data_IF_485855949708
#
_entry.id   IF_485855949708
#
_cell.length_a   1.000
_cell.length_b   1.000
_cell.length_c   1.000
_cell.angle_alpha   90.00
_cell.angle_beta   90.00
_cell.angle_gamma   90.00
#
_symmetry.space_group_name_H-M   'P 1'
#
loop_
_entity.id
_entity.type
_entity.pdbx_description
1 polymer ?
#
# COMPACT_ATOMS: atom_id res chain seq x y z
N UNK A 1 26.02 22.33 -4.32
CA UNK A 1 25.03 21.82 -3.71
C UNK A 1 24.09 20.41 -4.29
N UNK A 2 23.88 19.29 -4.10
CA UNK A 2 23.53 18.50 -4.50
C UNK A 2 22.05 18.70 -4.11
N UNK A 3 20.73 19.40 -5.47
CA UNK A 3 19.91 18.97 -5.58
C UNK A 3 18.96 17.93 -5.06
N UNK A 4 18.65 17.58 -3.90
CA UNK A 4 18.17 16.43 -3.87
C UNK A 4 16.30 16.62 -4.17
N UNK A 5 16.27 15.22 -5.10
CA UNK A 5 15.19 15.80 -5.93
C UNK A 5 13.88 15.81 -4.59
N UNK A 6 12.83 16.47 -4.64
CA UNK A 6 11.79 16.51 -3.64
C UNK A 6 10.95 15.18 -3.35
N UNK A 7 11.26 14.35 -4.44
CA UNK A 7 10.72 13.06 -4.42
C UNK A 7 11.39 11.87 -3.79
N UNK A 8 12.56 12.65 -3.67
CA UNK A 8 14.09 11.72 -3.06
C UNK A 8 13.68 11.77 -1.30
N UNK A 9 13.32 13.22 -1.08
CA UNK A 9 13.04 13.96 0.11
C UNK A 9 12.04 13.39 0.76
N UNK A 10 11.11 13.18 0.27
CA UNK A 10 9.65 12.80 0.70
C UNK A 10 10.02 10.95 0.78
N UNK A 11 10.16 9.96 -0.15
CA UNK A 11 10.81 8.71 0.22
C UNK A 11 11.66 8.34 1.74
N UNK A 12 12.77 9.43 1.72
CA UNK A 12 13.64 9.16 3.00
C UNK A 12 12.37 9.69 4.26
N UNK A 13 11.79 10.95 4.26
CA UNK A 13 11.02 11.42 5.34
C UNK A 13 9.80 10.27 5.54
N UNK A 14 9.15 9.63 4.79
CA UNK A 14 8.22 8.67 4.56
C UNK A 14 8.87 7.05 5.62
N UNK A 15 10.27 6.90 5.42
CA UNK A 15 11.17 5.75 5.84
C UNK A 15 11.92 6.32 7.88
N UNK A 16 11.61 7.11 8.10
CA UNK A 16 12.27 7.75 9.50
C UNK A 16 13.08 8.48 8.89
N UNK A 17 13.14 9.53 8.25
CA UNK A 17 14.33 10.03 7.82
C UNK A 17 15.65 9.58 7.16
N UNK A 18 15.89 8.25 6.72
CA UNK A 18 16.75 7.56 6.61
C UNK A 18 17.25 8.17 5.72
N UNK A 19 18.34 8.64 5.22
CA UNK A 19 19.00 8.98 4.20
C UNK A 19 19.62 7.58 3.57
N UNK A 20 19.52 7.94 2.24
CA UNK A 20 19.77 6.56 1.11
C UNK A 20 20.83 7.25 0.05
N UNK A 21 21.72 6.46 -0.67
CA UNK A 21 22.98 7.17 -1.28
C UNK A 21 22.31 6.94 -2.99
N UNK A 22 22.81 7.70 -3.70
CA UNK A 22 22.51 7.37 -5.15
C UNK A 22 22.17 6.43 -5.33
N UNK A 23 23.13 5.68 -5.62
CA UNK A 23 22.73 4.48 -6.81
C UNK A 23 21.86 3.40 -6.06
N UNK A 24 21.21 3.75 -4.47
CA UNK A 24 19.55 3.13 -4.24
C UNK A 24 18.77 3.98 -4.61
N UNK A 25 18.92 5.17 -5.12
CA UNK A 25 18.05 6.24 -5.45
C UNK A 25 17.73 6.21 -6.80
N UNK A 26 18.71 6.13 -7.84
CA UNK A 26 18.53 5.53 -9.16
C UNK A 26 17.92 4.05 -9.02
N UNK A 27 18.11 2.87 -8.76
CA UNK A 27 17.10 1.92 -8.61
C UNK A 27 15.76 1.74 -8.49
N UNK A 28 15.54 3.00 -7.38
CA UNK A 28 14.05 2.67 -6.93
C UNK A 28 13.78 3.80 -8.11
N UNK A 29 14.07 4.74 -9.24
CA UNK A 29 13.54 5.65 -9.62
C UNK A 29 13.37 4.22 -10.71
N UNK A 30 14.75 3.60 -11.15
CA UNK A 30 13.87 2.48 -12.53
C UNK A 30 12.96 1.71 -11.82
N UNK A 31 12.54 1.30 -10.98
CA UNK A 31 11.73 0.06 -10.34
C UNK A 31 10.19 0.93 -10.76
N UNK A 32 10.03 2.07 -9.81
CA UNK A 32 9.25 2.94 -10.26
C UNK A 32 8.69 3.42 -11.88
N UNK A 33 9.87 3.44 -12.43
CA UNK A 33 9.12 3.59 -14.16
C UNK A 33 9.52 5.26 -13.82
N UNK A 34 9.66 5.78 -13.24
CA UNK A 34 10.24 7.06 -12.82
C UNK A 34 11.06 7.93 -13.80
N UNK A 35 10.85 8.67 -15.06
CA UNK A 35 11.78 9.05 -15.92
C UNK A 35 12.30 10.73 -15.12
N UNK A 36 13.46 11.18 -15.88
CA UNK A 36 13.31 12.58 -15.20
C UNK A 36 12.66 13.45 -15.84
N UNK A 37 11.80 13.66 -16.78
CA UNK A 37 10.58 14.73 -16.67
C UNK A 37 9.51 14.63 -15.76
N UNK A 38 9.54 13.44 -14.89
CA UNK A 38 8.45 12.85 -13.92
C UNK A 38 8.94 12.99 -12.73
N UNK A 39 9.78 13.47 -12.39
CA UNK A 39 11.18 13.30 -11.47
C UNK A 39 10.83 14.94 -11.20
N UNK A 40 11.36 16.03 -12.11
CA UNK A 40 10.76 17.26 -12.40
C UNK A 40 9.52 17.93 -12.06
N UNK A 41 8.42 17.44 -12.77
CA UNK A 41 7.24 17.45 -12.93
C UNK A 41 6.57 17.37 -11.40
N UNK A 42 7.09 16.07 -10.52
CA UNK A 42 6.99 15.87 -9.36
C UNK A 42 4.97 15.61 -9.10
N UNK A 43 4.37 14.67 -10.61
CA UNK A 43 2.92 15.19 -10.43
C UNK A 43 2.25 13.89 -9.20
N UNK A 44 1.27 14.12 -9.18
CA UNK A 44 0.50 13.38 -7.61
C UNK A 44 0.90 11.95 -8.07
N UNK A 45 0.71 11.89 -9.26
CA UNK A 45 0.51 9.65 -8.90
C UNK A 45 2.41 9.53 -8.78
N UNK A 46 3.47 9.99 -9.76
CA UNK A 46 4.21 9.49 -9.04
C UNK A 46 4.34 10.35 -7.80
N UNK A 47 3.97 10.59 -7.01
CA UNK A 47 4.40 11.36 -5.41
C UNK A 47 3.62 10.19 -4.86
N UNK A 48 2.43 10.14 -5.08
CA UNK A 48 1.43 8.60 -4.23
C UNK A 48 2.68 7.47 -4.70
N UNK A 49 3.42 6.90 -5.74
CA UNK A 49 4.28 5.75 -6.14
C UNK A 49 5.26 5.47 -4.98
N UNK A 50 5.55 7.43 -4.82
CA UNK A 50 7.12 6.72 -4.11
C UNK A 50 6.69 7.14 -2.43
N UNK A 51 5.61 7.31 -1.80
CA UNK A 51 5.11 7.07 -0.74
C UNK A 51 5.10 5.72 -0.68
N UNK A 52 3.79 4.92 -1.48
CA UNK A 52 3.79 4.23 -1.10
C UNK A 52 5.02 3.20 -1.22
N UNK A 53 5.97 3.33 -1.98
CA UNK A 53 6.88 2.30 -2.07
C UNK A 53 7.68 2.40 -0.45
N UNK A 54 7.70 3.38 -0.05
CA UNK A 54 8.49 3.83 0.93
C UNK A 54 8.29 3.27 2.17
N UNK A 55 6.53 3.40 2.10
CA UNK A 55 6.03 2.46 3.17
C UNK A 55 6.01 1.17 3.12
N UNK A 56 5.99 0.40 1.75
CA UNK A 56 6.25 -0.91 1.92
C UNK A 56 7.36 -1.30 2.22
N UNK A 57 8.44 -0.70 1.98
CA UNK A 57 9.74 -0.66 2.16
C UNK A 57 9.88 -0.83 4.29
N UNK A 58 9.46 0.19 4.38
CA UNK A 58 9.51 0.51 5.83
C UNK A 58 9.10 -0.74 6.76
N UNK A 59 7.93 -1.56 5.94
CA UNK A 59 7.70 -2.78 6.44
C UNK A 59 8.27 -3.96 5.80
N UNK A 60 8.50 -4.07 5.20
CA UNK A 60 9.08 -5.25 3.89
C UNK A 60 10.86 -5.06 3.75
N UNK A 61 11.32 -4.61 4.57
CA UNK A 61 12.72 -4.28 4.33
C UNK A 61 14.16 -5.11 3.23
N UNK A 62 13.68 -6.56 3.48
CA UNK A 62 14.30 -7.31 2.69
C UNK A 62 13.85 -7.94 1.57
N UNK A 63 12.51 -7.60 1.11
CA UNK A 63 12.12 -7.95 -0.22
C UNK A 63 11.70 -7.11 -1.25
N UNK A 64 11.80 -8.15 -1.90
CA UNK A 64 11.65 -7.73 -3.46
C UNK A 64 10.08 -7.11 -3.55
N UNK A 65 10.18 -5.58 -3.86
CA UNK A 65 9.55 -4.27 -4.30
C UNK A 65 8.98 -4.09 -5.08
N UNK A 66 8.30 -4.99 -6.18
CA UNK A 66 7.77 -4.32 -7.85
C UNK A 66 7.20 -3.34 -7.92
N UNK A 67 6.89 -2.41 -9.10
CA UNK A 67 6.08 -1.89 -9.41
C UNK A 67 4.35 -2.01 -9.19
N UNK A 68 3.82 -3.58 -9.38
CA UNK A 68 3.01 -3.86 -9.60
C UNK A 68 2.73 -4.24 -8.38
N UNK A 69 3.46 -4.74 -7.27
CA UNK A 69 3.32 -4.53 -6.14
C UNK A 69 2.85 -3.18 -5.46
N UNK A 70 3.38 -1.62 -5.73
CA UNK A 70 3.10 -0.98 -4.95
C UNK A 70 1.95 -0.08 -5.66
N UNK A 71 1.50 -0.30 -6.90
CA UNK A 71 0.27 -0.25 -7.22
C UNK A 71 -1.00 -1.22 -6.73
N UNK A 72 -0.60 -2.58 -6.61
CA UNK A 72 -1.72 -3.35 -5.60
C UNK A 72 -1.87 -2.47 -4.21
N UNK A 73 -1.26 -2.20 -3.86
CA UNK A 73 -0.56 -1.30 -2.58
C UNK A 73 -1.95 -0.01 -2.71
N UNK A 74 -1.66 0.60 -3.58
CA UNK A 74 -2.36 2.10 -3.70
C UNK A 74 -3.47 1.57 -4.08
N UNK A 75 -4.07 0.77 -4.62
CA UNK A 75 -5.40 0.42 -5.04
C UNK A 75 -6.07 -0.44 -3.47
N UNK A 76 -5.31 -0.71 -3.17
CA UNK A 76 -5.82 -1.79 -1.51
C UNK A 76 -6.37 -0.32 -0.62
N UNK A 77 -5.21 0.46 -0.66
CA UNK A 77 -5.40 1.62 0.86
C UNK A 77 -6.78 2.42 -0.22
N UNK A 78 -6.83 2.67 -1.55
CA UNK A 78 -7.70 3.62 -1.82
C UNK A 78 -9.41 2.71 -1.78
N UNK A 79 -9.65 1.31 -1.68
CA UNK A 79 -10.48 0.72 -1.80
C UNK A 79 -10.48 0.74 -0.04
N UNK A 80 -9.89 0.34 1.09
CA UNK A 80 -10.17 0.13 1.81
C UNK A 80 -10.74 1.72 2.83
N UNK A 81 -12.21 1.16 3.73
CA UNK A 81 -12.40 2.89 4.07
C UNK A 81 -11.48 3.27 4.97
N UNK A 82 -11.52 4.57 4.95
CA UNK A 82 -10.34 5.40 5.98
C UNK A 82 -10.57 5.87 7.15
N UNK A 83 -11.91 5.54 7.27
CA UNK A 83 -12.12 6.13 8.90
C UNK A 83 -12.99 5.05 9.65
N UNK A 84 -13.85 4.23 9.61
CA UNK A 84 -14.88 2.90 9.81
C UNK A 84 -15.41 2.39 8.95
N UNK A 85 -15.80 0.85 9.11
CA UNK A 85 -16.47 -0.13 8.28
C UNK A 85 -16.98 -1.15 9.10
N UNK A 86 -18.11 -1.31 8.87
CA UNK A 86 -18.99 -2.89 9.19
C UNK A 86 -18.10 -3.96 8.94
N UNK A 87 -17.62 -4.86 9.61
CA UNK A 87 -17.36 -6.25 8.84
C UNK A 87 -17.71 -6.86 7.98
N UNK A 88 -19.45 -6.42 7.78
CA UNK A 88 -19.35 -7.07 6.22
C UNK A 88 -19.29 -5.63 5.02
N UNK A 89 -19.20 -4.62 5.08
CA UNK A 89 -18.31 -3.69 4.54
C UNK A 89 -16.46 -4.51 4.04
N UNK A 90 -16.00 -4.33 5.23
CA UNK A 90 -14.36 -4.82 4.96
C UNK A 90 -14.60 -6.24 4.21
N UNK A 91 -15.70 -7.46 4.70
CA UNK A 91 -15.38 -8.78 4.03
C UNK A 91 -15.47 -8.28 2.59
N UNK A 92 -16.71 -7.93 1.75
CA UNK A 92 -16.88 -7.40 0.59
C UNK A 92 -15.25 -6.87 -0.37
N UNK A 93 -15.15 -5.85 0.80
CA UNK A 93 -13.68 -5.17 -0.16
C UNK A 93 -12.46 -6.24 0.19
N UNK A 94 -12.36 -7.05 1.19
CA UNK A 94 -11.40 -8.48 1.10
C UNK A 94 -11.82 -9.00 -0.24
N UNK A 95 -12.96 -9.84 -0.38
CA UNK A 95 -13.13 -10.78 -1.46
C UNK A 95 -13.03 -9.89 -2.53
N UNK A 96 -12.96 -9.19 -2.60
CA UNK A 96 -12.92 -8.39 -4.32
C UNK A 96 -11.07 -8.28 -4.49
N UNK A 97 -10.41 -8.87 -3.42
CA UNK A 97 -8.58 -8.94 -3.70
C UNK A 97 -8.81 -10.27 -4.87
N UNK A 98 -7.56 -10.37 -5.60
CA UNK A 98 -7.17 -11.69 -6.34
C UNK A 98 -5.73 -12.32 -6.01
N UNK A 99 -5.69 -13.17 -5.85
CA UNK A 99 -7.17 -14.82 -5.73
C UNK A 99 -7.97 -14.31 -4.58
N UNK A 100 -9.07 -14.29 -4.80
CA UNK A 100 -10.41 -13.68 -3.79
C UNK A 100 -10.06 -14.22 -2.52
N UNK A 101 -10.05 -14.31 -1.47
CA UNK A 101 -9.55 -15.01 -0.18
C UNK A 101 -10.89 -15.37 0.40
N UNK A 102 -11.32 -17.02 0.69
CA UNK A 102 -12.48 -17.60 1.51
C UNK A 102 -12.64 -16.66 2.76
N UNK A 103 -13.52 -16.55 3.59
CA UNK A 103 -14.06 -16.26 4.38
C UNK A 103 -13.22 -17.06 6.16
N UNK A 104 -12.64 -18.35 5.32
CA UNK A 104 -11.64 -18.94 6.61
C UNK A 104 -10.42 -18.21 6.55
N UNK A 105 -10.32 -17.53 5.12
CA UNK A 105 -8.73 -17.31 4.88
C UNK A 105 -9.02 -15.57 5.84
N UNK A 106 -9.46 -14.96 5.73
CA UNK A 106 -9.96 -13.51 6.30
C UNK A 106 -10.17 -13.69 8.16
N UNK A 107 -10.84 -14.88 8.44
CA UNK A 107 -11.07 -14.81 9.92
C UNK A 107 -9.45 -15.42 10.47
N UNK A 108 -8.41 -16.11 9.92
CA UNK A 108 -7.44 -16.41 10.00
C UNK A 108 -6.23 -15.58 9.99
N UNK A 109 -6.57 -14.42 8.99
CA UNK A 109 -5.93 -12.94 9.02
C UNK A 109 -6.27 -12.26 10.25
N UNK A 110 -7.69 -12.19 10.23
CA UNK A 110 -7.64 -11.22 11.46
C UNK A 110 -7.08 -12.17 12.87
N UNK A 111 -7.07 -13.01 13.09
CA UNK A 111 -6.39 -13.59 14.02
C UNK A 111 -4.92 -13.08 14.21
N UNK A 112 -4.25 -13.45 12.75
CA UNK A 112 -2.44 -13.57 12.69
C UNK A 112 -2.26 -11.66 13.27
N UNK A 113 -3.30 -10.87 13.03
CA UNK A 113 -3.07 -9.05 12.69
C UNK A 113 -3.42 -8.65 14.05
N UNK A 114 -3.90 -9.64 15.31
CA UNK A 114 -4.43 -9.30 16.33
C UNK A 114 -5.57 -8.29 16.49
N UNK A 115 -6.88 -8.47 15.20
CA UNK A 115 -7.86 -7.95 14.73
C UNK A 115 -8.46 -9.01 14.10
N UNK A 116 -9.78 -9.75 15.27
CA UNK A 116 -10.60 -11.15 15.19
C UNK A 116 -11.75 -10.42 14.08
N UNK A 117 -11.79 -10.65 13.02
CA UNK A 117 -12.61 -11.09 11.68
C UNK A 117 -14.01 -11.09 12.89
N UNK A 118 -15.28 -10.39 12.22
CA UNK A 118 -16.57 -10.59 12.61
C UNK A 118 -17.43 -9.60 11.47
N UNK A 119 -18.24 -10.45 10.84
CA UNK A 119 -19.40 -9.77 10.15
C UNK A 119 -20.39 -8.45 10.91
N UNK A 120 -20.69 -8.46 11.90
CA UNK A 120 -21.36 -7.37 13.00
C UNK A 120 -20.93 -6.78 13.33
N UNK A 121 -19.28 -6.08 13.56
CA UNK A 121 -18.05 -6.11 14.35
C UNK A 121 -17.98 -4.62 13.37
N UNK A 122 -18.26 -3.20 13.68
CA UNK A 122 -17.19 -2.06 13.51
C UNK A 122 -16.30 -2.08 13.97
N UNK A 123 -15.13 -1.92 12.93
CA UNK A 123 -14.18 -1.60 12.63
C UNK A 123 -13.71 0.09 12.56
N UNK A 124 -12.74 0.59 13.33
CA UNK A 124 -11.91 1.83 13.41
C UNK A 124 -10.88 1.57 12.61
N UNK A 125 -10.66 3.06 12.04
CA UNK A 125 -9.20 3.32 11.52
C UNK A 125 -7.96 2.73 12.19
N UNK A 126 -7.60 2.32 13.22
CA UNK A 126 -6.27 1.43 13.17
C UNK A 126 -6.39 0.23 13.38
N UNK A 127 -7.79 -0.45 13.05
CA UNK A 127 -7.73 -1.67 12.94
C UNK A 127 -7.95 -2.12 11.03
N UNK A 128 -8.61 -1.08 10.11
CA UNK A 128 -8.23 -1.32 9.04
C UNK A 128 -6.97 -1.09 8.79
N UNK A 129 -6.46 -0.15 9.12
CA UNK A 129 -5.17 -0.10 8.90
C UNK A 129 -4.22 -1.30 9.22
N UNK A 130 -4.11 -1.80 10.07
CA UNK A 130 -3.59 -3.49 10.52
C UNK A 130 -4.13 -4.42 9.31
N UNK A 131 -5.52 -4.54 8.86
CA UNK A 131 -5.82 -5.06 7.41
C UNK A 131 -4.86 -4.62 6.36
N UNK A 132 -4.37 -3.19 6.01
CA UNK A 132 -3.95 -2.48 5.02
C UNK A 132 -2.29 -3.34 4.98
N UNK A 133 -1.57 -3.31 6.19
CA UNK A 133 -0.54 -3.68 6.13
C UNK A 133 -0.09 -4.94 6.57
N UNK A 134 -1.01 -5.66 6.88
CA UNK A 134 -1.26 -7.06 6.62
C UNK A 134 -1.01 -7.48 4.92
N UNK A 135 -2.00 -6.83 3.67
CA UNK A 135 -2.06 -6.81 2.80
C UNK A 135 -0.53 -6.10 1.82
N UNK A 136 -0.09 -5.43 2.40
CA UNK A 136 1.31 -4.72 2.14
C UNK A 136 2.23 -6.04 2.17
N UNK A 137 2.10 -6.84 3.32
CA UNK A 137 3.02 -7.53 3.28
C UNK A 137 2.89 -8.92 2.84
N UNK A 138 1.76 -9.57 2.41
CA UNK A 138 1.28 -10.49 1.43
C UNK A 138 0.91 -10.20 0.39
N UNK A 139 1.66 -9.48 -0.49
CA UNK A 139 1.63 -8.68 -2.24
C UNK A 139 1.30 -10.03 -3.36
N UNK A 140 0.70 -11.10 -2.55
CA UNK A 140 0.52 -11.80 -3.62
C UNK A 140 -1.13 -11.66 -3.75
N UNK A 141 -1.67 -10.53 -3.34
CA UNK A 141 -3.57 -10.51 -3.57
C UNK A 141 -3.17 -9.47 -4.13
N UNK A 142 -4.29 -9.32 -5.43
CA UNK A 142 -4.28 -7.67 -6.48
C UNK A 142 -5.70 -7.28 -6.10
N UNK A 143 -6.06 -5.92 -6.26
CA UNK A 143 -7.64 -6.00 -6.74
C UNK A 143 -7.47 -6.00 -8.25
N UNK A 144 -8.93 -6.14 -9.21
CA UNK A 144 -8.82 -5.72 -10.08
C UNK A 144 -9.17 -4.32 -10.29
N UNK A 145 -8.66 -4.03 -11.68
CA UNK A 145 -8.82 -2.71 -11.72
C UNK A 145 -9.79 -1.96 -12.15
N UNK A 146 -10.88 -2.98 -12.49
CA UNK A 146 -12.32 -2.98 -13.14
C UNK A 146 -12.81 -3.57 -12.73
N UNK A 147 -13.20 -3.63 -11.45
CA UNK A 147 -14.29 -4.23 -10.35
C UNK A 147 -15.59 -3.20 -9.41
N UNK A 148 -14.54 -1.92 -9.09
CA UNK A 148 -15.07 -1.39 -7.98
C UNK A 148 -15.89 -0.23 -8.52
N UNK A 149 -17.02 -0.12 -8.17
CA UNK A 149 -17.67 1.27 -8.11
C UNK A 149 -17.82 1.96 -6.85
N UNK A 150 -17.28 3.31 -6.86
CA UNK A 150 -16.96 3.91 -5.60
C UNK A 150 -17.75 3.80 -4.30
N UNK A 151 -17.69 2.97 -3.16
CA UNK A 151 -18.54 3.24 -1.84
C UNK A 151 -18.14 4.96 -2.12
N UNK A 152 -19.06 5.48 -2.04
CA UNK A 152 -18.94 7.48 -1.28
C UNK A 152 -19.43 7.02 -0.12
#
# INVERSE_FOLDING_TARGET
>A
MANSSTLRLIYQCELGNQKICDRTWYRIKKRLGITKDKEERCDPETLELVKAYAFMRSLYPKGAITKTKVMQYIAIKKHLPEFSCSGKELQEVLQCLIPSPSDATIYRWGKEIGCKFSVYRIYNKDEINKWVEFLARNPNFSFPYSRVKKVG
#
